data_IF_457137950060
#
_entry.id   IF_457137950060
#
_cell.length_a   1.000
_cell.length_b   1.000
_cell.length_c   1.000
_cell.angle_alpha   90.00
_cell.angle_beta   90.00
_cell.angle_gamma   90.00
#
_symmetry.space_group_name_H-M   'P 1'
#
loop_
_entity.id
_entity.type
_entity.pdbx_description
1 polymer ?
#
# COMPACT_ATOMS: atom_id res chain seq x y z
N UNK A 1 -2.79 12.63 -20.81
CA UNK A 1 -1.36 12.32 -19.64
C UNK A 1 -2.24 11.56 -18.51
N UNK A 2 -1.33 10.85 -18.05
CA UNK A 2 -1.72 9.72 -16.79
C UNK A 2 -1.20 10.20 -15.79
N UNK A 3 -2.35 10.75 -14.87
CA UNK A 3 -1.78 10.88 -13.04
C UNK A 3 -1.09 9.49 -12.11
N UNK A 4 -0.12 9.32 -11.62
CA UNK A 4 0.24 8.74 -10.42
C UNK A 4 -1.16 8.91 -9.41
N UNK A 5 -1.71 7.74 -9.05
CA UNK A 5 -2.70 7.83 -8.02
C UNK A 5 -2.40 6.38 -6.62
N UNK A 6 -2.72 6.93 -5.57
CA UNK A 6 -2.71 6.48 -4.37
C UNK A 6 -3.94 5.73 -4.30
N UNK A 7 -4.17 4.63 -3.82
CA UNK A 7 -5.42 3.67 -3.22
C UNK A 7 -5.31 3.44 -2.07
N UNK A 8 -5.82 4.06 -1.13
CA UNK A 8 -5.98 3.89 0.80
C UNK A 8 -7.42 3.45 0.89
N UNK A 9 -7.51 2.21 1.13
CA UNK A 9 -8.85 1.50 1.34
C UNK A 9 -8.66 0.55 2.17
N UNK A 10 -9.29 0.36 2.68
CA UNK A 10 -9.68 -1.33 3.73
C UNK A 10 -9.66 -2.28 2.77
N UNK A 11 -8.52 -2.87 2.62
CA UNK A 11 -8.33 -3.71 2.08
C UNK A 11 -8.20 -5.28 2.13
N UNK A 12 -8.54 -5.20 3.52
CA UNK A 12 -8.71 -6.62 4.64
C UNK A 12 -9.23 -7.73 3.97
N UNK A 13 -10.37 -7.40 3.28
CA UNK A 13 -11.57 -8.75 2.59
C UNK A 13 -10.75 -9.10 1.26
N UNK A 14 -9.91 -8.56 0.67
CA UNK A 14 -9.30 -9.43 -0.53
C UNK A 14 -7.35 -9.78 -0.43
N UNK A 15 -6.83 -9.67 0.88
CA UNK A 15 -5.39 -9.85 0.90
C UNK A 15 -5.26 -11.36 1.44
N UNK A 16 -5.97 -12.14 1.73
CA UNK A 16 -5.85 -13.52 1.00
C UNK A 16 -5.91 -14.17 -0.36
N UNK A 17 -6.86 -13.18 -1.34
CA UNK A 17 -6.82 -13.95 -2.74
C UNK A 17 -5.44 -13.34 -3.20
N UNK A 18 -4.90 -14.41 -4.02
CA UNK A 18 -3.39 -14.05 -4.41
C UNK A 18 -3.50 -13.23 -5.81
N UNK A 19 -4.86 -13.60 -6.64
CA UNK A 19 -4.91 -12.92 -8.03
C UNK A 19 -6.07 -11.65 -8.05
N UNK A 20 -6.24 -11.12 -6.60
CA UNK A 20 -7.06 -9.66 -6.55
C UNK A 20 -6.53 -8.95 -6.85
N UNK A 21 -5.22 -8.20 -7.28
CA UNK A 21 -4.84 -7.32 -8.22
C UNK A 21 -5.14 -7.23 -9.30
N UNK A 22 -4.58 -8.55 -10.14
CA UNK A 22 -3.94 -8.98 -11.41
C UNK A 22 -5.90 -8.85 -11.85
N UNK A 23 -6.67 -9.51 -11.36
CA UNK A 23 -8.15 -9.36 -11.34
C UNK A 23 -8.97 -7.89 -11.26
N UNK A 24 -8.68 -7.48 -10.32
CA UNK A 24 -9.25 -6.32 -10.07
C UNK A 24 -8.66 -5.18 -11.99
N UNK A 25 -7.59 -5.22 -11.54
CA UNK A 25 -6.74 -4.14 -12.84
C UNK A 25 -7.36 -4.79 -13.96
N UNK A 26 -7.66 -5.97 -14.25
CA UNK A 26 -8.05 -6.56 -15.62
C UNK A 26 -9.90 -6.08 -16.08
N UNK A 27 -10.51 -6.56 -14.73
CA UNK A 27 -11.79 -6.04 -14.97
C UNK A 27 -12.12 -4.92 -15.25
N UNK A 28 -11.15 -3.64 -14.60
CA UNK A 28 -11.16 -2.12 -14.36
C UNK A 28 -10.67 -1.76 -16.00
N UNK A 29 -9.93 -2.59 -16.45
CA UNK A 29 -9.58 -2.11 -18.13
C UNK A 29 -8.14 -0.73 -18.38
N UNK A 30 -7.61 -1.18 -16.63
CA UNK A 30 -6.33 -0.59 -16.27
C UNK A 30 -5.31 -0.58 -17.81
N UNK A 31 -4.76 0.69 -18.14
CA UNK A 31 -3.28 0.43 -18.92
C UNK A 31 -2.50 -0.16 -18.34
N UNK A 32 -1.36 -0.66 -19.19
CA UNK A 32 -0.49 -1.17 -18.71
C UNK A 32 0.38 -0.43 -17.18
N UNK A 33 0.37 -0.60 -16.31
CA UNK A 33 0.87 0.07 -15.37
C UNK A 33 1.02 -0.25 -14.14
N UNK A 34 2.62 0.23 -14.07
CA UNK A 34 4.03 -0.15 -12.71
C UNK A 34 2.96 0.10 -11.39
N UNK A 35 2.71 -1.14 -10.83
CA UNK A 35 1.90 -0.92 -9.44
C UNK A 35 3.19 -1.35 -8.24
N UNK A 36 2.88 -0.64 -7.49
CA UNK A 36 3.26 -0.91 -6.34
C UNK A 36 2.23 -0.76 -4.47
N UNK A 37 2.95 -1.79 -4.41
CA UNK A 37 1.66 -2.16 -3.30
C UNK A 37 2.91 -1.79 -1.85
N UNK A 38 2.09 -1.04 -0.89
CA UNK A 38 3.04 -0.72 0.17
C UNK A 38 2.07 -1.41 1.46
N UNK A 39 2.94 -2.55 1.88
CA UNK A 39 2.19 -3.16 3.13
C UNK A 39 2.52 -2.54 4.20
N UNK A 40 2.05 -1.50 5.34
CA UNK A 40 1.84 -0.96 6.31
C UNK A 40 1.61 -1.41 7.60
N UNK A 41 2.36 -1.97 8.50
CA UNK A 41 2.10 -2.74 9.72
C UNK A 41 2.45 -1.86 11.10
N UNK A 42 1.88 -2.07 12.05
CA UNK A 42 2.25 -1.66 13.31
C UNK A 42 2.18 -2.51 14.01
N UNK A 43 3.20 -2.95 15.50
CA UNK A 43 2.92 -3.42 16.56
C UNK A 43 1.49 -3.46 17.37
N UNK A 44 1.33 -4.44 18.46
CA UNK A 44 -0.35 -4.57 18.64
C UNK A 44 -0.41 -3.33 19.49
N UNK A 45 0.82 -2.94 20.43
CA UNK A 45 0.68 -2.35 21.47
C UNK A 45 0.48 -0.80 20.66
N UNK A 46 1.22 -0.37 19.94
CA UNK A 46 1.14 0.89 19.03
C UNK A 46 -0.67 0.76 18.54
N UNK A 47 -1.17 -0.32 17.70
CA UNK A 47 -2.22 0.22 17.33
C UNK A 47 -3.48 0.08 18.22
N UNK A 48 -2.91 -0.57 19.66
CA UNK A 48 -4.25 -0.12 20.34
C UNK A 48 -3.94 0.94 21.36
N UNK A 49 -2.76 1.28 21.54
CA UNK A 49 -2.56 3.06 21.81
C UNK A 49 -3.02 4.00 21.14
N UNK A 50 -3.08 3.73 19.66
CA UNK A 50 -3.56 4.93 18.84
C UNK A 50 -5.12 4.56 18.35
N UNK A 51 -6.06 3.47 19.14
CA UNK A 51 -7.34 3.65 19.13
C UNK A 51 -7.82 4.05 20.41
N UNK A 52 -6.86 3.74 21.64
CA UNK A 52 -7.53 4.45 22.59
C UNK A 52 -7.78 6.10 22.75
N UNK A 53 -6.54 6.19 21.98
CA UNK A 53 -6.36 7.87 21.93
C UNK A 53 -7.09 9.03 21.13
N UNK A 54 -7.39 7.99 19.80
CA UNK A 54 -8.22 8.43 18.61
C UNK A 54 -9.71 8.72 19.63
N UNK A 55 -10.50 7.73 20.42
CA UNK A 55 -11.48 7.91 21.61
C UNK A 55 -12.39 7.59 20.31
N UNK A 56 -12.62 6.69 19.20
CA UNK A 56 -13.79 6.66 18.50
C UNK A 56 -14.78 5.32 19.06
N UNK A 57 -16.01 5.80 19.20
CA UNK A 57 -17.33 4.94 19.82
C UNK A 57 -17.38 3.40 19.00
N UNK A 58 -17.14 3.40 17.57
CA UNK A 58 -16.82 2.82 16.78
C UNK A 58 -15.35 1.27 17.30
N UNK A 59 -14.52 1.60 17.72
CA UNK A 59 -13.20 1.26 18.65
C UNK A 59 -13.79 0.28 19.52
N UNK A 60 -14.67 0.45 20.58
CA UNK A 60 -14.85 0.03 21.90
C UNK A 60 -14.94 -1.36 21.59
N UNK A 61 -15.93 -1.82 20.83
CA UNK A 61 -16.07 -3.31 20.49
C UNK A 61 -14.62 -3.89 20.10
N UNK A 62 -13.54 -2.90 19.47
CA UNK A 62 -12.34 -3.91 19.54
C UNK A 62 -11.18 -3.93 20.39
N UNK A 63 -11.26 -2.74 21.55
CA UNK A 63 -10.99 -2.73 22.84
C UNK A 63 -11.44 -3.83 23.83
N UNK A 64 -12.87 -3.88 24.07
CA UNK A 64 -13.61 -4.62 25.05
C UNK A 64 -13.03 -6.48 24.91
N UNK A 65 -12.56 -6.47 23.61
CA UNK A 65 -11.99 -7.97 23.33
C UNK A 65 -11.09 -7.88 22.39
N UNK A 66 -9.28 -7.47 23.09
CA UNK A 66 -8.46 -7.17 21.56
C UNK A 66 -7.71 -8.20 21.54
N UNK A 67 -7.48 -8.94 22.59
CA UNK A 67 -7.05 -10.21 22.08
C UNK A 67 -7.70 -10.99 21.02
N UNK A 68 -8.74 -11.22 21.03
CA UNK A 68 -9.51 -11.69 20.07
C UNK A 68 -9.59 -11.17 18.51
N UNK A 69 -9.72 -9.72 18.62
CA UNK A 69 -9.48 -8.78 17.37
C UNK A 69 -8.24 -8.90 16.91
N UNK A 70 -7.57 -8.65 17.75
CA UNK A 70 -5.64 -8.74 17.45
C UNK A 70 -5.33 -9.99 16.48
N UNK A 71 -5.60 -11.38 17.33
CA UNK A 71 -5.75 -12.49 16.24
C UNK A 71 -6.39 -12.70 15.29
N UNK A 72 -7.42 -11.85 15.12
CA UNK A 72 -8.30 -12.16 13.64
C UNK A 72 -7.51 -11.29 12.74
N UNK A 73 -7.35 -10.03 12.86
CA UNK A 73 -7.05 -8.82 12.09
C UNK A 73 -5.25 -8.13 11.77
N UNK A 74 -4.53 -8.54 13.27
CA UNK A 74 -3.71 -7.94 13.38
C UNK A 74 -2.39 -8.65 12.54
N UNK A 75 -2.59 -10.01 12.16
CA UNK A 75 -1.83 -10.72 11.50
C UNK A 75 -1.91 -11.18 10.08
N UNK A 76 -3.11 -10.29 9.96
CA UNK A 76 -3.25 -10.54 8.01
C UNK A 76 -2.06 -10.16 7.39
N UNK A 77 -1.33 -11.26 6.56
CA UNK A 77 -0.68 -10.75 5.66
C UNK A 77 -1.12 -11.02 4.25
N UNK A 78 -1.10 -10.14 3.34
CA UNK A 78 -0.98 -9.85 1.41
C UNK A 78 -0.60 -10.94 1.25
N UNK A 79 -1.36 -11.69 0.51
CA UNK A 79 -1.00 -13.32 -0.97
C UNK A 79 -0.77 -12.57 -1.97
N UNK A 80 -1.43 -11.38 -2.53
CA UNK A 80 -1.33 -10.84 -3.65
C UNK A 80 -0.13 -10.83 -4.51
N UNK A 81 0.12 -11.49 -5.47
CA UNK A 81 1.44 -12.03 -6.40
C UNK A 81 1.69 -11.28 -7.69
N UNK A 82 0.61 -9.97 -7.63
CA UNK A 82 1.15 -9.24 -8.57
C UNK A 82 1.26 -7.81 -8.28
N UNK A 83 2.46 -6.90 -9.12
CA UNK A 83 3.07 -5.29 -8.47
C UNK A 83 3.95 -5.84 -7.50
N UNK A 84 4.76 -4.34 -7.34
CA UNK A 84 5.68 -4.74 -6.52
C UNK A 84 5.82 -4.86 -5.19
N UNK A 85 5.80 -5.56 -4.28
CA UNK A 85 5.82 -5.45 -3.08
C UNK A 85 6.41 -4.98 -2.30
N UNK A 86 6.20 -3.72 -1.55
CA UNK A 86 7.31 -3.42 -0.28
C UNK A 86 6.79 -3.13 1.53
N UNK A 87 7.12 -3.07 2.37
CA UNK A 87 6.49 -3.31 3.76
C UNK A 87 7.70 -2.29 4.68
N UNK A 88 6.50 -1.83 5.27
CA UNK A 88 7.10 -0.43 6.40
C UNK A 88 6.30 -0.95 7.56
N UNK A 89 7.02 -0.70 8.63
CA UNK A 89 6.44 -0.99 10.31
C UNK A 89 6.06 0.50 10.66
N UNK A 90 5.29 0.98 10.59
CA UNK A 90 4.42 2.22 11.28
C UNK A 90 4.75 2.21 12.74
N UNK A 91 5.34 1.67 13.45
CA UNK A 91 5.79 2.11 15.00
C UNK A 91 6.00 3.18 15.51
N UNK A 92 6.80 3.98 14.76
CA UNK A 92 7.12 5.22 14.93
C UNK A 92 7.42 6.65 13.85
N UNK A 93 7.82 7.45 14.19
CA UNK A 93 7.91 8.50 12.90
C UNK A 93 8.29 8.35 11.68
N UNK A 94 9.52 7.08 11.90
CA UNK A 94 10.41 6.87 10.37
C UNK A 94 10.07 6.41 9.98
N UNK A 95 8.68 5.64 9.84
CA UNK A 95 8.05 5.46 8.70
C UNK A 95 6.94 5.64 7.47
N UNK A 96 7.01 7.43 7.93
CA UNK A 96 6.54 8.41 6.60
C UNK A 96 7.66 9.04 6.00
N UNK A 97 8.99 8.41 6.30
CA UNK A 97 10.14 8.89 5.74
C UNK A 97 10.55 7.78 5.21
N UNK A 98 10.02 6.32 5.27
CA UNK A 98 10.35 5.53 4.42
C UNK A 98 9.17 5.35 3.42
N UNK A 99 7.95 5.47 3.47
CA UNK A 99 7.06 5.25 2.63
C UNK A 99 7.39 6.82 1.35
N UNK A 100 7.76 7.84 2.17
CA UNK A 100 8.48 8.94 1.01
C UNK A 100 9.77 8.17 0.20
N UNK A 101 10.21 7.83 0.77
CA UNK A 101 11.53 7.39 -0.28
C UNK A 101 11.29 6.08 -1.20
N UNK A 102 10.37 5.08 -0.80
CA UNK A 102 9.58 4.34 -2.14
C UNK A 102 8.92 5.41 -3.16
N UNK A 103 8.14 6.26 -2.22
CA UNK A 103 7.20 6.95 -3.36
C UNK A 103 8.59 8.13 -4.71
N UNK A 104 9.28 8.50 -3.74
CA UNK A 104 10.19 9.38 -4.57
C UNK A 104 11.37 8.27 -5.54
N UNK A 105 11.84 7.17 -5.16
CA UNK A 105 12.76 6.32 -5.79
C UNK A 105 11.95 5.65 -7.35
N UNK A 106 10.40 5.81 -7.01
CA UNK A 106 9.70 5.40 -8.70
C UNK A 106 9.63 6.47 -9.53
N UNK A 107 10.03 7.98 -9.06
CA UNK A 107 9.52 9.18 -9.37
C UNK A 107 11.04 9.50 -10.69
N UNK A 108 12.36 8.85 -10.92
CA UNK A 108 13.33 8.89 -11.62
C UNK A 108 12.82 7.85 -13.25
N UNK A 109 11.97 9.02 -13.99
CA UNK A 109 11.90 8.61 -15.20
C UNK A 109 12.97 9.48 -16.26
N UNK A 110 13.90 8.79 -16.45
CA UNK A 110 14.69 8.84 -17.52
C UNK A 110 14.18 9.22 -18.77
N UNK A 111 14.26 10.52 -19.47
CA UNK A 111 13.56 10.26 -20.95
C UNK A 111 14.27 9.47 -21.89
N UNK A 112 13.75 8.91 -22.63
CA UNK A 112 14.91 8.64 -23.64
C UNK A 112 15.17 9.74 -24.25
N UNK A 113 16.84 9.94 -24.27
CA UNK A 113 17.22 11.18 -25.77
C UNK A 113 16.97 10.90 -26.90
N UNK A 114 16.12 11.69 -27.41
CA UNK A 114 15.76 11.48 -28.62
C UNK A 114 16.59 11.63 -29.52
N UNK A 115 17.09 10.93 -30.41
CA UNK A 115 17.71 10.27 -31.60
C UNK A 115 17.79 11.27 -32.29
N UNK A 116 19.17 11.69 -32.70
CA UNK A 116 19.23 13.20 -33.47
C UNK A 116 18.94 13.49 -35.06
N UNK A 117 18.19 14.70 -35.15
CA UNK A 117 17.90 14.73 -36.17
C UNK A 117 19.15 14.70 -37.31
N UNK A 118 19.01 13.93 -37.85
CA UNK A 118 19.85 13.41 -39.06
C UNK A 118 18.98 13.37 -39.89
N UNK A 119 19.02 14.47 -40.89
CA UNK A 119 18.29 14.60 -41.99
C UNK A 119 19.29 15.29 -44.18
N UNK A 120 19.67 14.28 -44.57
CA UNK A 120 20.48 14.89 -45.76
C UNK A 120 19.83 15.62 -46.92
N UNK A 121 19.89 16.45 -47.44
CA UNK A 121 19.84 17.39 -48.45
C UNK A 121 20.95 16.92 -49.19
#
# INVERSE_FOLDING_TARGET
MGHSVVLDAPFVAYLSDPDYLLTATARAGWPETRIQVIQVTASAAVVKQRLVDRGLDRDRVKLDDWDSYWRRFGALECRWQSGQHHFVVNDDAQALRAVEKLITATGHITTPDEPGSDQPA
#
